data_IF_510579085807
#
_entry.id   IF_510579085807
#
_cell.length_a   1.000
_cell.length_b   1.000
_cell.length_c   1.000
_cell.angle_alpha   90.00
_cell.angle_beta   90.00
_cell.angle_gamma   90.00
#
_symmetry.space_group_name_H-M   'P 1'
#
loop_
_entity.id
_entity.type
_entity.pdbx_description
1 polymer ?
#
# COMPACT_ATOMS: atom_id res chain seq x y z
N UNK A 1 45.25 4.44 -17.19
CA UNK A 1 44.84 4.11 -16.01
C UNK A 1 43.57 4.19 -16.11
N UNK A 2 42.52 2.79 -15.46
CA UNK A 2 41.15 3.02 -16.53
C UNK A 2 40.34 3.38 -15.39
N UNK A 3 39.31 3.89 -15.90
CA UNK A 3 38.10 4.87 -15.58
C UNK A 3 36.97 3.98 -14.87
N UNK A 4 37.18 2.84 -14.81
CA UNK A 4 35.90 2.27 -14.24
C UNK A 4 35.79 1.73 -12.86
N UNK A 5 36.36 1.64 -12.23
CA UNK A 5 36.74 1.22 -10.73
C UNK A 5 35.71 2.72 -9.82
N UNK A 6 35.66 3.86 -10.53
CA UNK A 6 34.51 4.59 -10.13
C UNK A 6 32.77 4.04 -10.44
N UNK A 7 32.68 4.21 -11.36
CA UNK A 7 31.39 4.07 -11.92
C UNK A 7 30.46 2.51 -10.94
N UNK A 8 31.77 1.42 -10.33
CA UNK A 8 31.03 0.20 -9.67
C UNK A 8 31.04 0.81 -8.34
N UNK A 9 31.60 1.94 -7.80
CA UNK A 9 31.04 2.39 -5.82
C UNK A 9 30.10 2.93 -5.74
N UNK A 10 29.46 3.71 -6.96
CA UNK A 10 28.14 4.37 -6.94
C UNK A 10 27.09 3.53 -7.14
N UNK A 11 27.28 2.24 -7.59
CA UNK A 11 25.83 1.46 -7.59
C UNK A 11 25.56 1.19 -6.37
N UNK A 12 26.85 0.98 -5.70
CA UNK A 12 26.77 0.15 -4.63
C UNK A 12 26.01 1.07 -3.22
N UNK A 13 26.11 2.13 -3.37
CA UNK A 13 25.51 3.07 -1.96
C UNK A 13 23.53 3.08 -2.30
N UNK A 14 23.38 3.19 -3.19
CA UNK A 14 21.77 2.97 -3.38
C UNK A 14 20.81 1.92 -3.39
N UNK A 15 21.05 0.72 -2.24
CA UNK A 15 20.68 -0.47 -2.20
C UNK A 15 19.84 -0.90 -0.82
N UNK A 16 20.28 0.13 0.11
CA UNK A 16 20.01 -0.24 1.50
C UNK A 16 18.79 0.87 1.69
N UNK A 17 17.45 0.07 1.53
CA UNK A 17 15.97 1.01 2.20
C UNK A 17 16.17 1.06 3.68
N UNK A 18 16.26 2.68 3.84
CA UNK A 18 15.79 2.51 5.96
C UNK A 18 14.81 1.91 6.19
N UNK A 19 15.06 1.27 7.38
CA UNK A 19 13.92 0.72 8.03
C UNK A 19 13.87 1.52 9.46
N UNK A 20 12.56 1.59 9.75
CA UNK A 20 12.63 2.74 10.73
C UNK A 20 11.09 1.64 11.38
N UNK A 21 10.97 1.91 12.60
CA UNK A 21 9.86 1.34 13.61
C UNK A 21 8.41 2.65 13.14
N UNK A 22 7.36 1.60 13.75
CA UNK A 22 6.39 2.61 13.44
C UNK A 22 6.59 3.84 14.64
N UNK A 23 6.96 3.52 15.39
CA UNK A 23 6.78 4.91 16.56
C UNK A 23 7.76 5.79 16.12
N UNK A 24 8.42 5.76 15.40
CA UNK A 24 9.20 6.94 14.49
C UNK A 24 8.13 7.88 13.36
N UNK A 25 7.10 6.96 12.84
CA UNK A 25 6.42 7.58 11.87
C UNK A 25 5.33 7.86 12.27
N UNK A 26 4.69 8.75 11.56
CA UNK A 26 3.09 9.15 11.85
C UNK A 26 2.09 9.46 10.33
N UNK A 27 0.89 8.94 10.48
CA UNK A 27 -0.21 9.42 9.25
C UNK A 27 -0.54 10.29 9.14
N UNK A 28 -0.12 11.27 7.92
CA UNK A 28 -0.60 12.78 7.90
C UNK A 28 -1.54 12.94 6.22
N UNK A 29 -3.00 13.12 6.07
CA UNK A 29 -3.59 12.67 4.79
C UNK A 29 -3.33 11.03 3.69
N UNK A 30 -3.45 10.40 4.31
CA UNK A 30 -2.70 8.92 4.52
C UNK A 30 -1.16 9.17 3.48
N UNK A 31 -0.12 9.95 4.36
CA UNK A 31 1.13 9.98 4.03
C UNK A 31 1.81 9.43 5.07
N UNK A 32 2.60 8.66 5.09
CA UNK A 32 3.78 8.36 6.19
C UNK A 32 4.66 9.38 6.12
N UNK A 33 4.84 9.84 7.22
CA UNK A 33 5.79 10.60 7.60
C UNK A 33 6.63 10.36 8.43
N UNK A 34 7.81 10.97 8.55
CA UNK A 34 8.87 10.64 9.35
C UNK A 34 8.88 11.61 10.47
N UNK A 35 8.42 11.09 12.07
CA UNK A 35 9.31 12.24 12.92
C UNK A 35 10.46 13.26 12.90
N UNK A 36 11.24 12.48 12.37
CA UNK A 36 12.29 13.56 13.04
C UNK A 36 12.40 14.56 12.22
N UNK A 37 11.80 14.17 10.80
CA UNK A 37 11.81 15.21 10.11
C UNK A 37 10.89 16.36 9.24
N UNK A 38 9.73 15.57 9.45
CA UNK A 38 8.14 15.63 8.94
C UNK A 38 8.40 16.11 7.57
N UNK A 39 9.18 14.94 6.69
CA UNK A 39 8.91 14.53 5.42
C UNK A 39 8.37 13.81 5.23
N UNK A 40 8.06 13.29 4.00
CA UNK A 40 7.29 12.12 3.63
C UNK A 40 8.32 10.66 3.62
N UNK A 41 7.63 9.66 4.13
CA UNK A 41 8.84 8.69 4.68
C UNK A 41 9.09 7.39 3.02
N UNK A 42 10.47 7.05 2.69
CA UNK A 42 10.86 7.04 2.05
C UNK A 42 11.51 5.30 2.25
N UNK A 43 11.04 3.98 2.32
CA UNK A 43 11.95 3.11 2.97
C UNK A 43 10.80 1.78 4.08
N UNK A 44 11.43 1.11 5.00
CA UNK A 44 10.55 -0.06 5.33
C UNK A 44 9.93 0.48 6.62
N UNK A 45 8.88 0.94 7.36
CA UNK A 45 7.87 1.17 8.18
C UNK A 45 7.50 -0.78 9.36
N UNK A 46 8.74 -1.06 10.30
CA UNK A 46 8.01 -2.38 11.10
C UNK A 46 7.45 -2.11 12.49
N UNK A 47 6.46 -2.99 12.57
CA UNK A 47 5.94 -3.20 14.25
C UNK A 47 6.71 -4.42 14.51
N UNK A 48 6.51 -4.38 15.73
CA UNK A 48 6.61 -5.35 16.92
C UNK A 48 5.90 -6.12 17.86
N UNK A 49 6.30 -7.23 18.10
CA UNK A 49 5.53 -7.62 19.25
C UNK A 49 6.08 -7.25 20.20
N UNK A 50 5.41 -7.22 21.70
CA UNK A 50 5.93 -6.77 22.74
C UNK A 50 7.11 -7.25 23.12
N UNK A 51 7.41 -9.40 22.42
CA UNK A 51 8.54 -9.89 22.84
C UNK A 51 9.88 -9.35 21.71
N UNK A 52 9.76 -8.44 21.08
CA UNK A 52 10.49 -7.66 20.35
C UNK A 52 11.25 -7.87 18.83
N UNK A 53 9.73 -9.59 18.34
CA UNK A 53 10.31 -9.58 17.28
C UNK A 53 9.23 -9.14 16.20
N UNK A 54 9.41 -8.75 15.04
CA UNK A 54 8.88 -7.95 13.81
C UNK A 54 7.20 -8.64 13.61
N UNK A 55 6.20 -8.10 13.85
CA UNK A 55 4.74 -8.28 13.82
C UNK A 55 4.33 -8.02 12.07
N UNK A 56 4.96 -6.70 11.73
CA UNK A 56 4.65 -6.73 10.51
C UNK A 56 5.73 -5.88 9.59
N UNK A 57 5.92 -5.63 8.42
CA UNK A 57 6.35 -4.69 7.87
C UNK A 57 5.63 -4.52 6.37
N UNK A 58 5.66 -2.77 6.18
CA UNK A 58 5.29 -2.40 5.11
C UNK A 58 6.19 -1.52 4.12
N UNK A 59 6.55 -1.61 3.14
CA UNK A 59 6.81 -0.27 1.96
C UNK A 59 6.77 0.69 1.79
N UNK A 60 7.07 1.73 2.31
CA UNK A 60 6.54 3.20 1.82
C UNK A 60 7.73 3.76 0.32
N UNK A 61 7.16 4.79 -0.60
CA UNK A 61 7.70 5.28 -1.33
C UNK A 61 6.90 7.12 -1.11
N UNK A 62 7.99 8.06 -1.15
CA UNK A 62 7.01 9.02 -0.51
C UNK A 62 5.89 9.43 0.25
N UNK A 63 6.14 8.36 1.34
CA UNK A 63 4.99 8.73 2.11
C UNK A 63 3.96 7.51 1.92
N UNK A 64 3.71 6.95 0.35
CA UNK A 64 2.59 5.80 0.27
C UNK A 64 3.65 4.74 0.25
N UNK A 65 2.01 3.63 0.64
CA UNK A 65 2.38 2.29 0.39
C UNK A 65 2.73 2.00 -1.17
N UNK A 66 3.90 0.91 -1.20
CA UNK A 66 4.50 0.78 -2.47
C UNK A 66 5.46 -0.56 -2.43
N UNK A 67 5.27 -1.39 -2.89
CA UNK A 67 6.60 -2.49 -2.65
C UNK A 67 5.91 -3.53 -1.94
N UNK A 68 7.05 -4.30 -1.10
CA UNK A 68 6.21 -5.54 -0.17
C UNK A 68 6.02 -5.59 0.83
N UNK A 69 4.81 -6.14 1.80
CA UNK A 69 4.57 -5.88 2.63
C UNK A 69 4.23 -7.50 3.31
N UNK A 70 4.25 -7.79 4.83
CA UNK A 70 3.71 -8.97 5.30
C UNK A 70 3.66 -8.98 6.74
N UNK A 71 2.49 -9.37 7.42
CA UNK A 71 1.78 -9.71 8.68
C UNK A 71 2.63 -10.91 9.66
N UNK A 72 2.99 -11.24 10.48
CA UNK A 72 3.84 -12.60 10.68
C UNK A 72 2.70 -12.77 12.27
N UNK A 73 2.98 -14.15 12.30
CA UNK A 73 2.17 -14.57 13.53
C UNK A 73 3.43 -14.26 14.94
N UNK A 74 2.55 -15.01 16.18
CA UNK A 74 3.37 -14.87 17.36
C UNK A 74 4.48 -15.94 17.19
N UNK A 75 4.40 -17.45 16.26
CA UNK A 75 5.43 -18.17 15.75
C UNK A 75 6.50 -17.75 14.95
N UNK A 76 6.39 -16.93 14.27
CA UNK A 76 7.33 -15.75 13.51
C UNK A 76 6.92 -16.28 11.92
N UNK A 77 5.64 -17.32 11.67
CA UNK A 77 4.78 -17.57 10.39
C UNK A 77 4.49 -16.37 9.36
N UNK A 78 4.67 -16.47 8.81
CA UNK A 78 3.57 -15.29 7.64
C UNK A 78 1.97 -15.57 7.55
N UNK A 79 1.31 -14.95 8.51
CA UNK A 79 0.14 -15.10 8.23
C UNK A 79 -0.66 -14.55 7.14
N UNK A 80 0.01 -12.54 6.60
CA UNK A 80 -0.41 -12.90 5.81
C UNK A 80 0.57 -12.19 4.75
N UNK A 81 1.16 -12.06 3.34
CA UNK A 81 1.55 -10.94 2.56
C UNK A 81 1.27 -11.12 1.38
N UNK A 82 2.09 -9.59 0.72
CA UNK A 82 1.68 -9.10 -0.45
C UNK A 82 2.33 -7.99 -1.08
N UNK A 83 1.88 -7.28 -2.03
CA UNK A 83 2.63 -6.28 -2.59
C UNK A 83 1.42 -5.11 -2.75
N UNK A 84 1.63 -3.74 -2.53
CA UNK A 84 1.41 -2.56 -3.43
C UNK A 84 1.79 -2.25 -4.20
N UNK A 85 1.35 -2.28 -5.46
CA UNK A 85 1.71 -1.92 -6.64
C UNK A 85 1.28 -0.79 -7.65
N UNK A 86 0.83 0.38 -6.48
CA UNK A 86 0.01 2.23 -6.89
C UNK A 86 -1.15 1.38 -7.44
N UNK A 87 -1.21 2.43 -8.16
CA UNK A 87 -2.82 2.57 -9.42
C UNK A 87 -2.69 2.31 -10.24
N UNK A 88 -2.89 1.31 -11.30
CA UNK A 88 -2.99 1.48 -13.19
C UNK A 88 -3.41 3.09 -13.50
N UNK A 89 -2.96 3.45 -14.43
CA UNK A 89 -3.05 4.89 -15.11
C UNK A 89 -4.57 4.14 -15.40
N UNK A 90 -5.26 3.75 -16.10
CA UNK A 90 -6.45 4.00 -16.34
C UNK A 90 -7.68 3.77 -15.44
N UNK A 91 -7.34 2.56 -14.46
CA UNK A 91 -7.71 2.74 -13.00
C UNK A 91 -7.84 4.03 -12.50
N UNK A 92 -6.59 4.72 -12.15
CA UNK A 92 -6.45 5.82 -11.56
C UNK A 92 -7.71 7.17 -12.10
N UNK A 93 -7.38 7.32 -13.61
CA UNK A 93 -8.28 8.00 -14.65
C UNK A 93 -9.85 7.61 -14.17
N UNK A 94 -10.02 6.92 -14.87
CA UNK A 94 -11.53 6.69 -13.66
C UNK A 94 -11.96 7.12 -12.54
N UNK A 95 -11.03 6.20 -11.85
CA UNK A 95 -11.75 6.87 -10.27
C UNK A 95 -11.30 7.99 -10.21
N UNK A 96 -10.61 9.22 -10.69
CA UNK A 96 -10.48 10.78 -10.24
C UNK A 96 -11.65 11.43 -10.91
N UNK A 97 -11.75 10.87 -12.22
CA UNK A 97 -12.93 11.24 -13.02
C UNK A 97 -14.32 10.93 -12.97
N UNK A 98 -14.54 10.17 -12.02
CA UNK A 98 -15.90 9.54 -11.32
C UNK A 98 -16.11 9.71 -9.61
N UNK A 99 -15.29 9.44 -9.44
CA UNK A 99 -15.42 9.51 -8.03
C UNK A 99 -14.80 10.88 -7.14
N UNK A 100 -13.99 11.55 -8.32
CA UNK A 100 -13.26 12.73 -7.35
C UNK A 100 -12.11 12.11 -6.48
N UNK A 101 -11.73 11.17 -6.42
CA UNK A 101 -10.93 10.50 -5.40
C UNK A 101 -9.28 11.32 -5.73
N UNK A 102 -8.98 11.60 -4.30
CA UNK A 102 -7.40 12.05 -4.56
C UNK A 102 -6.44 10.68 -4.57
N UNK A 103 -7.25 10.00 -4.21
CA UNK A 103 -5.87 8.54 -4.10
C UNK A 103 -6.87 7.70 -4.38
N UNK A 104 -5.70 6.52 -5.32
CA UNK A 104 -6.00 5.43 -5.82
C UNK A 104 -4.75 4.49 -5.11
N UNK A 105 -4.63 3.33 -4.76
CA UNK A 105 -3.97 2.00 -4.73
C UNK A 105 -4.22 0.88 -4.79
N UNK A 106 -3.78 -0.12 -5.69
CA UNK A 106 -3.80 -1.52 -5.23
C UNK A 106 -2.96 -2.20 -4.68
N UNK A 107 -3.49 -3.07 -3.62
CA UNK A 107 -2.64 -4.26 -3.34
C UNK A 107 -2.84 -5.67 -3.92
N UNK A 108 -1.49 -6.68 -4.06
CA UNK A 108 -1.37 -8.37 -4.28
C UNK A 108 -1.50 -8.56 -3.00
N UNK A 109 -2.43 -9.73 -2.61
CA UNK A 109 -1.78 -10.33 -1.67
C UNK A 109 -2.04 -11.80 -1.09
N UNK A 110 -1.77 -12.78 -0.22
CA UNK A 110 -2.14 -13.67 0.15
C UNK A 110 -2.60 -13.75 1.33
N UNK A 111 -3.52 -14.98 1.66
CA UNK A 111 -3.75 -15.64 2.69
C UNK A 111 -3.92 -17.21 3.00
N UNK A 112 -3.15 -17.64 3.59
CA UNK A 112 -2.96 -19.44 3.34
C UNK A 112 -2.92 -19.27 1.75
N UNK A 113 -3.81 -20.52 1.43
CA UNK A 113 -3.94 -20.78 -0.42
C UNK A 113 -4.77 -19.73 -0.97
N UNK A 114 -5.62 -18.52 0.27
CA UNK A 114 -6.18 -17.35 -0.83
C UNK A 114 -5.24 -16.16 -1.62
N UNK A 115 -6.01 -15.95 -2.59
CA UNK A 115 -5.26 -14.71 -3.27
C UNK A 115 -6.08 -13.73 -3.36
N UNK A 116 -5.89 -12.61 -3.18
CA UNK A 116 -6.60 -11.38 -3.01
C UNK A 116 -5.97 -10.24 -3.79
N UNK A 117 -7.18 -9.02 -4.44
CA UNK A 117 -6.86 -7.85 -4.90
C UNK A 117 -7.15 -6.74 -4.20
N UNK A 118 -6.93 -6.28 -3.37
CA UNK A 118 -7.73 -5.15 -3.04
C UNK A 118 -7.12 -3.39 -4.07
N UNK A 119 -8.80 -2.95 -3.40
CA UNK A 119 -8.48 -1.83 -4.06
C UNK A 119 -9.07 -0.59 -3.23
N UNK A 120 -7.75 0.36 -2.66
CA UNK A 120 -8.20 1.63 -1.84
C UNK A 120 -8.42 2.63 -2.35
N UNK A 121 -9.13 3.78 -2.96
CA UNK A 121 -9.80 4.59 -2.81
C UNK A 121 -10.15 5.77 -1.68
N UNK A 122 -9.10 6.71 -1.75
CA UNK A 122 -9.11 7.33 -0.49
C UNK A 122 -9.89 9.03 -1.07
N UNK A 123 -10.10 9.60 0.02
CA UNK A 123 -10.52 11.03 0.09
C UNK A 123 -12.07 11.29 -0.73
N UNK A 124 -12.40 10.10 -1.13
CA UNK A 124 -13.83 10.56 -1.62
C UNK A 124 -15.15 11.68 -0.90
N UNK A 125 -15.28 12.38 -1.56
CA UNK A 125 -16.41 13.62 -0.35
C UNK A 125 -17.89 12.39 0.04
N UNK A 126 -18.08 12.24 0.66
CA UNK A 126 -18.92 11.15 1.58
C UNK A 126 -20.63 11.10 0.42
N UNK A 127 -20.95 12.72 -0.11
CA UNK A 127 -21.91 12.77 -1.18
C UNK A 127 -21.67 11.84 -2.28
N UNK A 128 -20.87 11.49 -2.72
CA UNK A 128 -20.67 10.52 -3.70
C UNK A 128 -20.72 9.16 -3.92
N UNK A 129 -20.44 8.77 -2.42
CA UNK A 129 -20.42 7.49 -1.90
C UNK A 129 -21.96 6.75 -1.76
N UNK A 130 -23.06 7.44 -1.50
CA UNK A 130 -24.35 7.24 -1.32
C UNK A 130 -25.09 6.45 -2.46
N UNK A 131 -24.25 7.29 -3.88
CA UNK A 131 -24.93 6.34 -5.07
C UNK A 131 -23.89 5.79 -5.44
N UNK A 132 -22.67 4.95 -5.03
CA UNK A 132 -22.05 4.17 -5.67
C UNK A 132 -22.32 3.12 -6.80
N UNK A 133 -22.66 3.15 -7.90
CA UNK A 133 -22.62 2.39 -8.82
C UNK A 133 -21.52 2.06 -9.89
N UNK A 134 -20.40 2.48 -9.65
CA UNK A 134 -19.36 2.12 -9.95
C UNK A 134 -18.33 1.03 -9.35
N UNK A 135 -19.07 0.24 -8.52
CA UNK A 135 -18.19 -0.82 -7.80
C UNK A 135 -18.28 -2.47 -8.94
N UNK A 136 -19.26 -2.40 -9.70
CA UNK A 136 -19.11 -3.54 -10.48
C UNK A 136 -18.27 -3.23 -11.89
N UNK A 137 -17.59 -1.56 -12.30
CA UNK A 137 -16.77 -1.59 -12.81
C UNK A 137 -15.72 -1.24 -12.43
N UNK A 138 -14.94 -1.15 -11.38
CA UNK A 138 -14.21 -1.43 -10.78
C UNK A 138 -13.71 -2.89 -10.32
N UNK A 139 -14.60 -3.54 -10.20
CA UNK A 139 -14.60 -4.91 -9.85
C UNK A 139 -14.18 -5.86 -11.55
N UNK A 140 -14.56 -4.85 -12.60
CA UNK A 140 -14.09 -5.32 -13.81
C UNK A 140 -12.65 -5.09 -13.85
N UNK A 141 -11.89 -4.22 -13.62
CA UNK A 141 -10.90 -3.57 -13.82
C UNK A 141 -9.67 -4.64 -12.93
N UNK A 142 -10.35 -5.44 -11.51
CA UNK A 142 -9.74 -6.16 -10.63
C UNK A 142 -9.86 -7.30 -11.59
N UNK A 143 -10.38 -7.85 -12.42
CA UNK A 143 -10.46 -9.09 -12.52
C UNK A 143 -9.28 -9.39 -13.63
N UNK A 144 -8.31 -8.48 -14.06
CA UNK A 144 -7.29 -8.58 -14.66
C UNK A 144 -6.35 -9.43 -13.84
N UNK A 145 -6.65 -9.10 -12.66
CA UNK A 145 -5.21 -9.89 -11.70
C UNK A 145 -5.82 -11.37 -11.45
N UNK A 146 -4.91 -12.04 -11.35
CA UNK A 146 -4.93 -13.72 -10.77
C UNK A 146 -5.18 -13.61 -9.44
N UNK A 147 -6.65 -14.07 -9.12
CA UNK A 147 -6.71 -13.61 -7.55
C UNK A 147 -8.41 -14.34 -7.37
N UNK A 148 -8.37 -14.92 -6.08
CA UNK A 148 -9.63 -15.76 -5.74
C UNK A 148 -11.22 -14.60 -5.39
N UNK A 149 -10.46 -13.72 -4.61
CA UNK A 149 -11.19 -12.52 -3.80
C UNK A 149 -10.71 -10.81 -4.32
N UNK A 150 -11.82 -9.96 -4.94
CA UNK A 150 -11.70 -8.70 -4.59
C UNK A 150 -12.16 -8.08 -3.53
N UNK A 151 -11.59 -7.19 -3.47
CA UNK A 151 -11.85 -6.36 -2.24
C UNK A 151 -11.36 -4.72 -2.66
N UNK A 152 -13.09 -3.10 -2.35
CA UNK A 152 -13.31 -2.44 -2.53
C UNK A 152 -13.22 -1.76 -1.50
N UNK A 153 -11.77 -0.82 -0.81
CA UNK A 153 -12.27 0.15 0.00
C UNK A 153 -12.30 1.60 -0.32
N UNK A 154 -13.09 2.15 -0.06
CA UNK A 154 -13.10 3.84 0.19
C UNK A 154 -13.10 4.16 1.44
N UNK A 155 -12.27 5.11 1.89
CA UNK A 155 -11.62 5.76 2.95
C UNK A 155 -12.44 7.02 2.74
N UNK A 156 -12.89 7.96 3.66
CA UNK A 156 -12.09 9.16 3.76
C UNK A 156 -11.56 9.97 5.15
N UNK A 157 -10.48 10.52 5.43
CA UNK A 157 -9.41 10.56 6.56
C UNK A 157 -9.20 8.90 6.47
N UNK A 158 -9.68 9.14 8.39
CA UNK A 158 -9.62 7.79 8.75
C UNK A 158 -10.67 6.60 8.71
N UNK A 159 -11.24 7.01 8.28
CA UNK A 159 -12.47 6.35 8.41
C UNK A 159 -12.77 5.40 6.78
N UNK A 160 -13.05 4.26 7.05
CA UNK A 160 -14.01 3.79 6.22
C UNK A 160 -15.08 3.57 6.22
N UNK A 161 -15.29 4.08 4.90
CA UNK A 161 -16.96 4.44 4.32
C UNK A 161 -17.83 3.87 3.51
N UNK A 162 -16.71 3.10 2.89
CA UNK A 162 -17.50 1.73 2.00
C UNK A 162 -16.68 0.94 1.90
N UNK A 163 -17.42 -0.68 2.02
CA UNK A 163 -16.58 -1.92 1.81
C UNK A 163 -17.11 -2.89 1.02
N UNK A 164 -16.74 -3.77 -0.29
CA UNK A 164 -17.23 -4.78 -0.70
C UNK A 164 -16.18 -5.58 -1.42
N UNK A 165 -16.52 -6.95 -1.12
CA UNK A 165 -15.77 -8.13 -1.70
C UNK A 165 -16.91 -8.51 -2.76
N UNK A 166 -15.90 -9.07 -3.35
CA UNK A 166 -16.36 -9.94 -4.80
C UNK A 166 -14.99 -11.36 -4.81
N UNK A 167 -16.67 -12.43 -5.12
CA UNK A 167 -15.94 -13.65 -5.51
C UNK A 167 -15.55 -13.52 -6.77
#
# INVERSE_FOLDING_TARGET
MNNWLFIILIIFFYSCMPTVEENDVYLVNDQIMLKKTDRPYSGKVIVRFANGKTASMSTFKNGYRLGDWYIKGLADEIVQEGRYIGCPTELEQFAKKRFNVKRCSVSLWKEGTKSFVTLYLAEIDQREVSNFDGELVLNHFLKEYNRDISEIYITNKDSIIFHKIYN
#
